data_IF_598219564152
#
_entry.id   IF_598219564152
#
_cell.length_a   1.000
_cell.length_b   1.000
_cell.length_c   1.000
_cell.angle_alpha   90.00
_cell.angle_beta   90.00
_cell.angle_gamma   90.00
#
_symmetry.space_group_name_H-M   'P 1'
#
loop_
_entity.id
_entity.type
_entity.pdbx_description
1 polymer ?
#
# COMPACT_ATOMS: atom_id res chain seq x y z
N UNK A 1 20.70 -3.37 -17.86
CA UNK A 1 20.05 -2.02 -18.41
C UNK A 1 20.48 -1.33 -16.77
N UNK A 2 20.90 -0.35 -16.89
CA UNK A 2 20.68 0.47 -15.53
C UNK A 2 19.83 1.66 -15.61
N UNK A 3 19.17 1.39 -14.51
CA UNK A 3 18.38 2.13 -14.14
C UNK A 3 18.96 3.57 -12.87
N UNK A 4 19.14 4.79 -13.64
CA UNK A 4 19.15 5.96 -12.72
C UNK A 4 18.34 6.83 -12.51
N UNK A 5 18.05 6.62 -10.75
CA UNK A 5 17.26 7.58 -10.00
C UNK A 5 18.09 8.73 -8.79
N UNK A 6 17.51 9.94 -9.37
CA UNK A 6 17.79 11.09 -8.82
C UNK A 6 16.74 11.44 -7.62
N UNK A 7 17.76 11.73 -6.77
CA UNK A 7 16.98 12.36 -5.60
C UNK A 7 17.49 13.60 -5.21
N UNK A 8 16.62 14.68 -4.97
CA UNK A 8 16.56 15.95 -4.69
C UNK A 8 15.75 16.63 -3.68
N UNK A 9 16.58 17.18 -3.18
CA UNK A 9 15.31 17.74 -1.55
C UNK A 9 14.65 18.80 -1.63
N UNK A 10 13.65 19.09 -2.79
CA UNK A 10 12.63 19.62 -3.08
C UNK A 10 11.55 19.06 -3.27
N UNK A 11 10.80 19.33 -2.33
CA UNK A 11 9.27 18.77 -2.43
C UNK A 11 8.71 19.55 -3.49
N UNK A 12 9.27 19.31 -4.83
CA UNK A 12 8.28 19.57 -6.20
C UNK A 12 7.80 18.80 -7.08
N UNK A 13 6.43 19.12 -6.94
CA UNK A 13 5.65 18.60 -8.10
C UNK A 13 6.55 18.32 -9.49
N UNK A 14 7.63 18.34 -9.49
CA UNK A 14 8.47 18.00 -11.04
C UNK A 14 9.70 16.94 -10.91
N UNK A 15 9.82 15.84 -9.70
CA UNK A 15 10.73 15.54 -9.97
C UNK A 15 10.74 14.06 -10.53
N UNK A 16 11.36 14.28 -11.56
CA UNK A 16 11.85 12.81 -12.76
C UNK A 16 12.54 12.12 -11.59
N UNK A 17 12.05 10.91 -11.29
CA UNK A 17 12.76 10.24 -10.46
C UNK A 17 13.97 9.35 -11.62
N UNK A 18 12.94 9.21 -12.32
CA UNK A 18 13.97 8.29 -13.72
C UNK A 18 14.16 8.94 -14.53
N UNK A 19 14.55 10.08 -14.42
CA UNK A 19 14.96 11.30 -15.66
C UNK A 19 16.27 10.84 -15.71
N UNK A 20 16.11 10.64 -17.87
CA UNK A 20 18.38 10.98 -17.95
C UNK A 20 18.69 12.29 -17.55
N UNK A 21 18.08 13.91 -17.18
CA UNK A 21 18.45 14.72 -17.51
C UNK A 21 18.18 15.58 -16.41
N UNK A 22 18.63 16.23 -15.76
CA UNK A 22 18.25 17.26 -14.49
C UNK A 22 18.97 18.41 -14.43
N UNK A 23 18.81 19.27 -13.99
CA UNK A 23 19.32 20.98 -13.29
C UNK A 23 20.32 20.66 -11.89
N UNK A 24 21.45 21.18 -12.32
CA UNK A 24 22.30 21.30 -10.97
C UNK A 24 21.49 21.82 -10.14
N UNK A 25 21.40 21.65 -8.88
CA UNK A 25 21.19 22.60 -7.34
C UNK A 25 22.70 22.45 -7.28
N UNK A 26 22.76 24.28 -6.96
CA UNK A 26 24.09 24.83 -6.52
C UNK A 26 25.43 24.00 -6.98
N UNK A 27 25.27 23.49 -8.40
CA UNK A 27 26.50 23.02 -8.80
C UNK A 27 26.37 21.23 -8.58
N UNK A 28 25.34 20.67 -7.82
CA UNK A 28 25.54 19.26 -7.75
C UNK A 28 24.71 18.77 -7.70
N UNK A 29 24.47 17.48 -8.24
CA UNK A 29 23.76 16.81 -8.71
C UNK A 29 23.85 15.06 -7.82
N UNK A 30 23.05 14.44 -7.48
CA UNK A 30 22.98 13.10 -6.85
C UNK A 30 22.67 12.16 -7.78
N UNK A 31 23.15 11.11 -8.31
CA UNK A 31 22.77 9.72 -8.91
C UNK A 31 22.60 8.99 -8.26
N UNK A 32 21.79 7.74 -8.35
CA UNK A 32 21.90 6.87 -8.30
C UNK A 32 21.98 5.36 -8.85
N UNK A 33 22.61 4.86 -8.65
CA UNK A 33 22.90 4.05 -9.86
C UNK A 33 22.84 2.50 -9.19
N UNK A 34 21.98 1.39 -9.87
CA UNK A 34 21.41 0.56 -9.32
C UNK A 34 22.37 -0.39 -10.38
N UNK A 35 22.66 -1.64 -9.73
CA UNK A 35 23.64 -2.68 -10.36
C UNK A 35 22.41 -3.55 -10.59
N UNK A 36 22.49 -4.24 -11.47
CA UNK A 36 21.73 -5.72 -11.84
C UNK A 36 22.54 -6.86 -11.61
N UNK A 37 21.66 -8.11 -11.77
CA UNK A 37 22.56 -8.89 -11.22
C UNK A 37 24.26 -10.01 -12.05
N UNK A 38 24.51 -8.76 -12.54
CA UNK A 38 26.06 -8.80 -13.27
C UNK A 38 27.24 -8.34 -12.73
N UNK A 39 28.05 -8.56 -12.85
CA UNK A 39 29.67 -7.91 -12.59
C UNK A 39 30.03 -7.84 -13.78
N UNK A 40 30.98 -6.12 -13.60
CA UNK A 40 31.53 -5.53 -14.91
C UNK A 40 31.68 -4.21 -14.91
N UNK A 41 32.37 -3.35 -15.58
CA UNK A 41 32.55 -1.94 -15.43
C UNK A 41 31.35 -1.62 -16.15
N UNK A 42 31.02 -0.65 -15.29
CA UNK A 42 29.73 0.35 -15.34
C UNK A 42 30.02 2.05 -15.41
N UNK A 43 30.50 2.68 -16.64
CA UNK A 43 30.40 4.04 -17.27
C UNK A 43 29.14 4.76 -16.93
N UNK A 44 29.44 5.91 -16.74
CA UNK A 44 28.07 6.97 -16.40
C UNK A 44 29.43 7.77 -16.72
N UNK A 45 28.20 8.64 -17.74
CA UNK A 45 28.72 9.93 -18.88
C UNK A 45 27.77 11.03 -18.12
N UNK A 46 28.23 12.19 -18.12
CA UNK A 46 27.92 13.50 -17.75
C UNK A 46 27.80 14.08 -18.23
N UNK A 47 27.26 15.30 -19.33
CA UNK A 47 27.04 15.92 -20.36
C UNK A 47 26.61 16.98 -20.55
N UNK A 48 27.12 18.48 -20.59
CA UNK A 48 26.29 19.09 -20.46
C UNK A 48 26.77 20.33 -21.44
N UNK A 49 25.57 21.14 -21.88
CA UNK A 49 25.77 22.17 -22.87
C UNK A 49 26.58 23.25 -22.45
N UNK A 50 27.89 22.96 -23.47
CA UNK A 50 29.24 23.69 -23.18
C UNK A 50 30.30 23.43 -22.03
N UNK A 51 30.43 22.27 -21.90
CA UNK A 51 31.36 21.39 -20.92
C UNK A 51 31.55 20.55 -21.32
N UNK A 52 33.11 20.00 -21.44
CA UNK A 52 33.31 19.02 -21.57
C UNK A 52 32.79 17.87 -20.57
N UNK A 53 32.13 16.50 -21.44
CA UNK A 53 31.83 14.94 -20.73
C UNK A 53 33.04 14.89 -19.79
N UNK A 54 31.97 14.45 -18.91
CA UNK A 54 32.97 13.81 -17.50
C UNK A 54 32.63 12.23 -17.67
N UNK A 55 33.57 11.19 -17.22
CA UNK A 55 33.32 9.84 -17.59
C UNK A 55 33.58 9.58 -16.10
N UNK A 56 32.44 8.93 -15.18
CA UNK A 56 32.86 7.95 -14.38
C UNK A 56 32.69 6.52 -14.25
N UNK A 57 33.78 5.88 -14.15
CA UNK A 57 33.62 4.44 -14.06
C UNK A 57 33.94 3.85 -12.75
N UNK A 58 32.82 2.94 -12.58
CA UNK A 58 32.61 2.12 -11.47
C UNK A 58 32.66 0.62 -11.75
N UNK A 59 33.27 -0.16 -11.13
CA UNK A 59 33.27 -1.68 -10.92
C UNK A 59 32.10 -2.35 -10.09
N UNK A 60 31.42 -3.34 -10.90
CA UNK A 60 30.37 -3.73 -10.20
C UNK A 60 31.29 -5.71 -9.73
N UNK A 61 30.88 -5.53 -8.64
CA UNK A 61 32.20 -6.88 -8.06
C UNK A 61 30.50 -7.79 -7.23
N UNK A 62 31.33 -8.94 -7.53
CA UNK A 62 30.16 -9.96 -6.49
C UNK A 62 30.21 -9.78 -5.61
N UNK A 63 29.26 -9.53 -4.83
CA UNK A 63 29.56 -9.34 -2.80
C UNK A 63 29.49 -10.76 -2.44
N UNK A 64 30.10 -10.68 -1.41
CA UNK A 64 30.52 -12.00 -0.27
C UNK A 64 28.99 -12.56 -0.48
N UNK A 65 28.38 -11.56 0.47
CA UNK A 65 26.70 -11.63 0.84
C UNK A 65 25.87 -10.79 0.23
N UNK A 66 24.55 -10.65 -0.11
CA UNK A 66 23.60 -9.78 -0.72
C UNK A 66 23.05 -9.21 0.56
N UNK A 67 23.17 -8.15 0.69
CA UNK A 67 23.61 -7.28 1.63
C UNK A 67 22.05 -6.62 1.38
N UNK A 68 21.31 -6.51 0.23
CA UNK A 68 20.35 -5.55 0.29
C UNK A 68 20.64 -3.87 -0.21
N UNK A 69 22.10 -3.59 0.42
CA UNK A 69 22.81 -2.74 0.17
C UNK A 69 24.02 -2.43 -0.56
N UNK A 70 24.70 -1.20 -0.90
CA UNK A 70 25.95 -1.20 -1.54
C UNK A 70 26.90 -1.46 0.23
N UNK A 71 27.59 -1.99 -0.08
CA UNK A 71 28.36 -2.54 0.98
C UNK A 71 30.03 -0.98 0.71
N UNK A 72 29.54 0.07 1.07
CA UNK A 72 30.54 1.28 1.60
C UNK A 72 31.15 0.68 2.47
N UNK A 73 32.75 0.44 2.68
CA UNK A 73 33.44 0.49 3.62
C UNK A 73 33.23 1.40 4.61
N UNK A 74 32.89 1.24 5.97
CA UNK A 74 32.83 2.56 6.79
C UNK A 74 31.65 3.38 7.46
N UNK A 75 30.31 2.59 6.33
CA UNK A 75 29.19 2.95 6.47
C UNK A 75 28.49 1.64 8.16
N UNK A 76 28.16 2.70 9.42
CA UNK A 76 27.84 1.81 10.33
C UNK A 76 26.33 1.99 9.72
N UNK A 77 26.00 0.58 10.40
CA UNK A 77 24.44 0.92 10.26
C UNK A 77 23.79 2.27 11.08
N UNK A 78 23.17 2.76 10.85
CA UNK A 78 21.65 3.52 11.28
C UNK A 78 21.43 2.52 12.85
N UNK A 79 21.38 3.45 14.16
CA UNK A 79 21.09 2.66 14.88
C UNK A 79 19.32 2.40 14.73
N UNK A 80 19.11 1.19 14.93
CA UNK A 80 17.48 0.80 14.73
C UNK A 80 16.69 2.09 16.01
N UNK A 81 15.65 2.41 15.80
CA UNK A 81 14.60 3.35 16.37
C UNK A 81 14.97 2.84 17.91
N UNK A 82 14.91 1.56 18.14
CA UNK A 82 15.18 1.03 19.72
C UNK A 82 17.03 1.11 20.37
N UNK A 83 17.23 1.95 19.23
CA UNK A 83 19.09 2.20 20.02
C UNK A 83 19.69 0.65 20.13
N UNK A 84 18.89 -0.40 19.66
CA UNK A 84 19.95 -1.58 19.73
C UNK A 84 20.89 -1.78 18.49
N UNK A 85 22.52 -2.05 18.69
CA UNK A 85 23.51 -1.38 17.84
C UNK A 85 24.09 -3.26 17.88
N UNK A 86 23.52 -4.15 17.65
CA UNK A 86 23.71 -5.52 17.63
C UNK A 86 23.06 -6.26 16.75
N UNK A 87 21.71 -5.84 16.84
CA UNK A 87 20.41 -6.03 15.60
C UNK A 87 21.14 -6.05 14.20
N UNK A 88 20.80 -6.51 13.14
CA UNK A 88 20.76 -6.87 11.89
C UNK A 88 19.31 -6.53 11.11
N UNK A 89 18.89 -5.84 10.88
CA UNK A 89 17.51 -4.75 10.36
C UNK A 89 17.27 -5.40 8.97
N UNK A 90 16.54 -6.21 9.05
CA UNK A 90 15.87 -6.39 7.44
C UNK A 90 15.96 -4.69 6.27
N UNK A 91 16.39 -4.72 5.33
CA UNK A 91 17.34 -3.76 4.94
C UNK A 91 16.12 -3.83 3.34
N UNK A 92 15.66 -4.70 2.72
CA UNK A 92 15.11 -4.93 1.53
C UNK A 92 14.30 -6.51 1.83
N UNK A 93 13.41 -6.14 0.87
CA UNK A 93 12.21 -7.60 1.02
C UNK A 93 12.31 -7.75 -0.34
N UNK A 94 12.59 -8.55 -1.47
CA UNK A 94 12.33 -8.97 -2.82
C UNK A 94 11.72 -9.85 -2.81
N UNK A 95 10.65 -9.55 -4.36
CA UNK A 95 9.63 -9.79 -4.47
C UNK A 95 9.36 -10.91 -5.72
N UNK A 96 9.26 -12.27 -6.06
CA UNK A 96 9.31 -12.50 -7.25
C UNK A 96 8.22 -13.36 -7.74
N UNK A 97 8.02 -13.09 -9.03
CA UNK A 97 6.91 -13.79 -9.26
C UNK A 97 7.13 -14.08 -10.81
N UNK A 98 6.75 -15.55 -11.84
CA UNK A 98 6.74 -15.39 -12.99
C UNK A 98 5.55 -14.10 -14.11
N UNK A 99 4.71 -14.49 -13.50
CA UNK A 99 3.19 -13.49 -14.41
C UNK A 99 2.83 -12.20 -12.61
N UNK A 100 2.15 -11.56 -13.37
CA UNK A 100 1.45 -10.54 -12.50
C UNK A 100 -0.07 -10.46 -12.90
N UNK A 101 -0.55 -11.27 -13.96
CA UNK A 101 -1.96 -11.26 -14.53
C UNK A 101 -2.34 -12.60 -13.67
N UNK A 102 -3.57 -12.20 -13.39
CA UNK A 102 -4.38 -13.66 -12.87
C UNK A 102 -5.50 -13.39 -14.04
N UNK A 103 -6.83 -14.49 -13.81
CA UNK A 103 -7.53 -14.62 -14.55
C UNK A 103 -8.44 -16.17 -14.26
N UNK A 104 -9.28 -16.69 -14.82
CA UNK A 104 -10.66 -17.22 -14.78
C UNK A 104 -10.09 -18.75 -14.95
N UNK A 105 -8.76 -19.18 -16.10
CA UNK A 105 -7.97 -20.19 -15.88
C UNK A 105 -6.65 -20.24 -14.73
N UNK A 106 -6.26 -18.87 -14.21
CA UNK A 106 -4.96 -18.94 -13.48
C UNK A 106 -5.36 -17.91 -12.61
N UNK A 107 -6.61 -18.77 -11.22
CA UNK A 107 -6.24 -17.45 -10.40
C UNK A 107 -5.67 -16.96 -9.40
N UNK A 108 -4.58 -18.29 -9.30
CA UNK A 108 -3.95 -18.16 -8.05
C UNK A 108 -2.53 -18.09 -8.36
N UNK A 109 -1.71 -17.82 -7.96
CA UNK A 109 -0.29 -17.33 -8.07
C UNK A 109 0.85 -17.84 -7.27
N UNK A 110 1.87 -18.41 -7.16
CA UNK A 110 3.46 -18.32 -5.93
C UNK A 110 4.07 -17.29 -6.24
N UNK A 111 3.98 -16.10 -5.34
CA UNK A 111 5.26 -15.09 -5.38
C UNK A 111 6.62 -15.85 -4.13
N UNK A 112 7.63 -16.21 -4.57
CA UNK A 112 8.70 -15.90 -3.59
C UNK A 112 9.31 -14.70 -3.12
N UNK A 113 9.51 -14.94 -1.70
CA UNK A 113 10.42 -13.56 -1.40
C UNK A 113 11.82 -14.20 -0.69
N UNK A 114 12.72 -12.58 -0.53
CA UNK A 114 13.85 -12.64 0.23
C UNK A 114 14.09 -12.04 0.98
N UNK A 115 14.24 -11.67 2.06
CA UNK A 115 14.59 -10.91 2.96
C UNK A 115 16.53 -10.81 2.92
N UNK A 116 16.71 -9.50 2.75
CA UNK A 116 18.16 -9.25 2.41
C UNK A 116 18.16 -7.91 4.20
N UNK A 117 19.44 -8.24 4.61
CA UNK A 117 20.70 -9.46 4.63
C UNK A 117 20.08 -10.90 4.82
N UNK A 118 20.51 -11.50 4.35
CA UNK A 118 20.12 -12.95 4.64
C UNK A 118 19.95 -13.16 6.01
N UNK A 119 20.65 -12.81 7.18
CA UNK A 119 21.19 -12.83 8.80
C UNK A 119 20.18 -11.85 9.46
N UNK A 120 19.10 -11.41 8.39
CA UNK A 120 18.97 -10.39 9.28
C UNK A 120 18.01 -11.38 10.69
N UNK A 121 17.88 -10.43 11.80
CA UNK A 121 17.07 -10.83 12.88
C UNK A 121 15.78 -10.66 13.36
N UNK A 122 15.39 -10.06 12.28
CA UNK A 122 13.85 -9.79 11.53
C UNK A 122 13.23 -10.36 10.20
N UNK A 123 13.98 -11.48 9.59
CA UNK A 123 13.61 -11.97 8.60
C UNK A 123 11.96 -12.62 8.59
N UNK A 124 11.58 -13.16 10.24
CA UNK A 124 10.54 -13.95 9.89
C UNK A 124 9.05 -13.33 10.68
N UNK A 125 9.74 -11.89 10.90
CA UNK A 125 9.08 -10.73 10.96
C UNK A 125 7.83 -10.02 10.17
N UNK A 126 7.94 -10.42 8.93
CA UNK A 126 7.87 -9.83 7.57
C UNK A 126 6.08 -10.34 7.48
N UNK A 127 5.83 -9.03 7.25
CA UNK A 127 3.93 -9.41 7.08
C UNK A 127 3.76 -8.79 5.34
N UNK A 128 2.67 -10.42 5.25
CA UNK A 128 2.21 -9.93 3.70
C UNK A 128 0.76 -9.25 4.23
N UNK A 129 0.26 -8.60 3.09
CA UNK A 129 -1.41 -7.98 2.94
C UNK A 129 -1.31 -7.79 1.58
N UNK A 130 -2.53 -7.88 1.31
CA UNK A 130 -3.18 -7.46 0.13
C UNK A 130 -4.39 -6.22 0.05
N UNK A 131 -3.54 -5.24 -0.70
CA UNK A 131 -3.80 -4.08 -0.31
C UNK A 131 -4.53 -3.67 -1.89
N UNK A 132 -4.94 -2.08 -1.61
CA UNK A 132 -5.02 -1.26 -2.99
C UNK A 132 -3.73 -0.48 -3.26
N UNK A 133 -3.58 0.14 -4.00
CA UNK A 133 -2.38 1.36 -4.16
C UNK A 133 -2.17 2.20 -3.09
N UNK A 134 -3.07 2.38 -2.18
CA UNK A 134 -3.10 3.37 -0.47
C UNK A 134 -2.45 2.58 0.27
N UNK A 135 -2.63 1.27 0.07
CA UNK A 135 -2.22 0.13 1.29
C UNK A 135 -3.41 -0.01 2.30
N UNK A 136 -4.39 0.04 1.90
CA UNK A 136 -5.58 0.02 2.58
C UNK A 136 -6.10 -1.79 1.81
N UNK A 137 -6.05 -2.73 2.91
CA UNK A 137 -6.39 -4.22 2.39
C UNK A 137 -7.76 -3.66 2.01
N UNK A 138 -7.57 -4.74 0.61
CA UNK A 138 -8.41 -5.21 -0.96
C UNK A 138 -9.03 -6.50 -0.40
N UNK A 139 -10.25 -6.88 -0.62
CA UNK A 139 -10.92 -7.99 -1.28
C UNK A 139 -10.92 -8.67 -2.07
N UNK A 140 -10.07 -8.29 -3.07
CA UNK A 140 -10.33 -8.26 -4.70
C UNK A 140 -8.82 -9.58 -4.62
N UNK A 141 -8.36 -10.13 -3.72
CA UNK A 141 -7.52 -11.21 -3.48
C UNK A 141 -7.12 -11.63 -2.05
N UNK A 142 -6.99 -12.69 -2.11
CA UNK A 142 -6.51 -13.13 -0.49
C UNK A 142 -4.65 -13.58 -0.15
N UNK A 143 -4.62 -13.63 0.24
CA UNK A 143 -3.30 -14.14 0.16
C UNK A 143 -2.31 -14.93 1.92
N UNK A 144 -2.12 -16.51 1.52
CA UNK A 144 -1.64 -17.21 2.16
C UNK A 144 0.02 -17.20 2.37
N UNK A 145 0.57 -17.16 3.64
CA UNK A 145 1.87 -17.23 3.79
C UNK A 145 2.14 -18.70 3.89
N UNK A 146 3.01 -19.55 3.16
CA UNK A 146 3.83 -20.75 3.39
C UNK A 146 5.20 -20.58 3.68
N UNK A 147 5.82 -21.63 4.12
CA UNK A 147 7.56 -21.36 4.40
C UNK A 147 8.24 -20.68 3.74
N UNK A 148 8.04 -20.48 2.35
CA UNK A 148 9.26 -20.43 1.88
C UNK A 148 8.19 -18.91 0.48
N UNK A 149 7.34 -18.83 0.54
CA UNK A 149 6.53 -18.33 -0.42
C UNK A 149 5.04 -18.09 0.05
N UNK A 150 4.37 -17.30 -0.93
CA UNK A 150 3.35 -16.60 -0.74
C UNK A 150 2.11 -16.98 -1.78
N UNK A 151 1.47 -17.87 -1.46
CA UNK A 151 0.26 -17.84 -2.57
C UNK A 151 -0.96 -16.52 -2.33
N UNK A 152 -1.08 -16.01 -3.55
CA UNK A 152 -2.08 -15.30 -3.62
C UNK A 152 -3.40 -15.65 -4.76
N UNK A 153 -4.22 -15.80 -4.55
CA UNK A 153 -5.60 -16.05 -4.63
C UNK A 153 -6.78 -14.88 -5.41
N UNK A 154 -6.74 -14.16 -6.44
CA UNK A 154 -7.99 -13.58 -7.19
C UNK A 154 -9.01 -13.53 -6.97
N UNK A 155 -9.89 -13.29 -6.24
CA UNK A 155 -11.51 -13.24 -5.98
C UNK A 155 -12.10 -12.40 -6.68
N UNK A 156 -11.97 -11.34 -7.26
CA UNK A 156 -12.44 -11.03 -8.35
C UNK A 156 -11.76 -9.94 -9.08
N UNK A 157 -12.30 -9.24 -10.20
CA UNK A 157 -11.96 -8.60 -11.50
C UNK A 157 -10.89 -6.71 -10.70
N UNK A 158 -9.88 -6.80 -11.19
CA UNK A 158 -9.27 -5.53 -10.92
C UNK A 158 -7.81 -5.23 -10.68
N UNK A 159 -7.24 -4.57 -10.13
CA UNK A 159 -5.60 -4.21 -9.81
C UNK A 159 -5.68 -3.91 -8.11
N UNK A 160 -4.71 -5.13 -7.50
CA UNK A 160 -4.20 -5.16 -6.25
C UNK A 160 -2.90 -5.26 -6.04
N UNK A 161 -2.57 -4.77 -4.89
CA UNK A 161 -1.09 -4.99 -4.96
C UNK A 161 -0.55 -6.25 -3.29
N UNK A 162 -0.08 -6.75 -3.79
CA UNK A 162 1.13 -7.81 -2.19
C UNK A 162 1.79 -6.83 -2.15
N UNK A 163 1.45 -6.64 -0.43
CA UNK A 163 2.29 -6.08 0.02
C UNK A 163 3.54 -6.77 1.06
N UNK A 164 4.98 -6.88 1.23
CA UNK A 164 5.35 -7.00 2.23
C UNK A 164 5.92 -6.47 3.03
N UNK A 165 5.91 -6.55 4.28
CA UNK A 165 6.37 -5.06 5.24
C UNK A 165 6.60 -5.60 6.59
N UNK A 166 7.96 -5.01 7.07
CA UNK A 166 8.88 -5.43 8.34
C UNK A 166 8.78 -4.48 8.63
N UNK A 167 8.78 -4.28 10.38
CA UNK A 167 9.33 -3.09 11.46
C UNK A 167 10.03 -3.53 12.04
N UNK A 168 11.04 -4.47 11.86
CA UNK A 168 12.44 -4.00 12.46
C UNK A 168 12.43 -4.18 13.54
N UNK A 169 11.04 -4.87 14.45
CA UNK A 169 11.23 -4.78 15.91
C UNK A 169 10.62 -3.59 16.68
N UNK A 170 9.94 -2.44 15.77
CA UNK A 170 9.35 -1.39 15.96
C UNK A 170 7.91 -1.49 15.98
N UNK A 171 7.62 -0.30 16.33
CA UNK A 171 6.19 -0.29 16.07
C UNK A 171 5.64 0.15 14.54
N UNK A 172 6.42 0.93 14.04
CA UNK A 172 6.27 1.32 12.33
C UNK A 172 6.78 0.31 11.55
N UNK A 173 6.40 0.50 10.00
CA UNK A 173 6.91 -0.34 9.18
C UNK A 173 7.68 0.42 8.45
N UNK A 174 9.46 0.02 8.76
CA UNK A 174 10.45 0.55 8.19
C UNK A 174 10.87 0.44 6.80
N UNK A 175 10.55 -0.59 6.24
CA UNK A 175 10.62 -1.79 5.18
C UNK A 175 9.45 -2.03 4.46
N UNK A 176 9.58 -1.67 3.29
CA UNK A 176 8.12 -1.92 2.30
C UNK A 176 8.19 -2.24 0.57
N UNK A 177 8.03 -3.73 0.42
CA UNK A 177 8.46 -3.99 -0.87
C UNK A 177 6.91 -4.13 -1.54
N UNK A 178 6.53 -3.76 -2.62
CA UNK A 178 5.13 -4.35 -3.62
C UNK A 178 5.09 -4.92 -4.66
N UNK A 179 4.28 -5.69 -5.11
CA UNK A 179 4.14 -5.99 -6.54
C UNK A 179 2.57 -5.73 -6.25
N UNK A 180 2.20 -5.37 -7.90
CA UNK A 180 0.55 -4.63 -8.44
C UNK A 180 0.49 -6.20 -8.95
N UNK A 181 -0.76 -6.59 -9.28
CA UNK A 181 -1.23 -7.59 -9.84
C UNK A 181 -2.45 -7.10 -10.44
N UNK A 182 -2.75 -7.64 -11.45
CA UNK A 182 -4.30 -7.39 -12.13
C UNK A 182 -4.96 -9.06 -12.14
N UNK A 183 -6.35 -8.79 -12.06
CA UNK A 183 -6.96 -10.07 -12.68
C UNK A 183 -7.97 -9.64 -13.42
N UNK A 184 -8.67 -10.43 -14.21
CA UNK A 184 -9.26 -10.47 -14.93
C UNK A 184 -10.30 -11.14 -15.59
N UNK A 185 -11.62 -11.06 -15.83
CA UNK A 185 -12.34 -12.34 -16.34
C UNK A 185 -13.17 -13.39 -15.19
N UNK A 186 -12.91 -13.12 -13.38
CA UNK A 186 -13.56 -13.72 -12.10
C UNK A 186 -15.01 -13.22 -11.93
N UNK A 187 -15.06 -11.52 -12.86
CA UNK A 187 -16.15 -11.34 -12.23
C UNK A 187 -15.77 -10.27 -11.18
N UNK A 188 -17.09 -9.61 -10.15
CA UNK A 188 -16.90 -8.85 -9.06
C UNK A 188 -17.09 -9.71 -8.24
N UNK A 189 -15.61 -8.91 -6.99
CA UNK A 189 -15.44 -9.88 -5.73
C UNK A 189 -16.56 -9.38 -4.65
N UNK A 190 -16.71 -10.14 -4.13
CA UNK A 190 -18.34 -9.94 -3.11
C UNK A 190 -17.61 -9.80 -1.52
N UNK A 191 -18.06 -8.73 -0.98
CA UNK A 191 -17.69 -8.80 0.00
C UNK A 191 -18.74 -9.12 1.29
N UNK A 192 -18.17 -10.23 2.36
CA UNK A 192 -19.48 -10.45 3.28
C UNK A 192 -19.39 -8.98 4.08
N UNK A 193 -20.65 -8.71 4.40
CA UNK A 193 -21.01 -7.53 5.16
C UNK A 193 -21.11 -8.31 7.11
N UNK A 194 -20.79 -9.34 7.34
CA UNK A 194 -20.96 -9.94 8.26
C UNK A 194 -19.37 -9.83 8.99
N UNK A 195 -18.38 -9.46 7.91
CA UNK A 195 -17.49 -9.17 8.81
C UNK A 195 -17.24 -7.64 8.51
N UNK A 196 -15.65 -7.27 9.21
CA UNK A 196 -15.98 -5.82 9.51
C UNK A 196 -15.63 -5.30 7.99
N UNK A 197 -16.07 -4.38 7.23
CA UNK A 197 -15.72 -3.77 6.28
C UNK A 197 -14.77 -2.31 6.56
N UNK A 198 -13.86 -2.12 5.79
CA UNK A 198 -12.86 -1.36 5.71
C UNK A 198 -13.77 0.10 5.23
N UNK A 199 -13.83 0.74 5.58
CA UNK A 199 -14.96 2.34 5.88
C UNK A 199 -13.83 2.85 4.03
N UNK A 200 -12.33 2.51 4.34
CA UNK A 200 -11.71 2.95 3.16
C UNK A 200 -12.02 2.19 2.05
N UNK A 201 -12.56 1.51 1.71
CA UNK A 201 -12.76 0.44 0.39
C UNK A 201 -13.95 0.64 -0.05
N UNK A 202 -14.63 2.00 0.06
CA UNK A 202 -15.78 2.39 -0.71
C UNK A 202 -15.44 2.69 -2.47
N UNK A 203 -16.14 1.78 -2.79
CA UNK A 203 -16.28 1.91 -4.19
C UNK A 203 -16.41 2.79 -5.41
N UNK A 204 -17.48 3.73 -4.19
CA UNK A 204 -17.92 4.91 -5.25
C UNK A 204 -18.29 6.29 -4.37
N UNK A 205 -18.34 7.48 -4.75
CA UNK A 205 -18.31 8.46 -3.68
C UNK A 205 -18.50 9.64 -3.82
N UNK A 206 -19.58 10.59 -3.45
CA UNK A 206 -19.37 11.90 -3.51
C UNK A 206 -17.81 12.85 -3.65
N UNK A 207 -17.54 13.71 -4.43
CA UNK A 207 -16.80 14.36 -5.04
C UNK A 207 -15.47 14.54 -3.84
N UNK A 208 -16.27 15.28 -2.33
CA UNK A 208 -15.94 15.85 -1.63
C UNK A 208 -15.51 14.28 -0.11
N UNK A 209 -15.51 13.13 -0.98
CA UNK A 209 -15.03 12.41 0.40
C UNK A 209 -14.06 11.51 -0.16
N UNK A 210 -12.83 11.58 0.44
CA UNK A 210 -11.96 10.62 0.33
C UNK A 210 -11.59 9.64 1.48
N UNK A 211 -10.11 8.99 1.44
CA UNK A 211 -10.10 7.95 1.74
C UNK A 211 -9.30 8.04 2.81
N UNK A 212 -8.99 8.17 3.98
CA UNK A 212 -7.83 8.38 5.22
C UNK A 212 -7.07 6.91 5.94
N UNK A 213 -6.23 7.00 6.40
CA UNK A 213 -5.69 5.68 6.83
C UNK A 213 -5.20 5.90 8.61
N UNK A 214 -5.54 4.83 9.32
CA UNK A 214 -5.21 4.83 10.69
C UNK A 214 -4.56 3.27 11.42
N UNK A 215 -3.20 3.22 11.81
CA UNK A 215 -2.85 2.39 12.20
C UNK A 215 -2.91 1.18 11.16
N UNK A 216 -3.14 1.52 9.77
CA UNK A 216 -3.19 0.34 8.33
C UNK A 216 -4.97 0.39 8.22
N UNK A 217 -6.08 0.79 8.99
CA UNK A 217 -7.31 0.66 8.66
C UNK A 217 -7.78 2.18 8.05
N UNK A 218 -8.15 1.69 6.87
CA UNK A 218 -8.94 2.83 5.97
C UNK A 218 -10.19 2.89 6.34
N UNK A 219 -10.30 4.09 6.50
CA UNK A 219 -11.54 4.80 6.51
C UNK A 219 -12.39 5.96 5.47
N UNK A 220 -13.45 6.29 5.06
CA UNK A 220 -13.84 6.91 4.37
C UNK A 220 -14.23 8.41 4.94
N UNK A 221 -13.68 9.33 4.68
CA UNK A 221 -13.43 10.67 5.37
C UNK A 221 -14.33 11.62 4.69
N UNK A 222 -15.73 12.17 4.37
CA UNK A 222 -16.18 13.21 4.02
C UNK A 222 -16.48 14.65 4.75
N UNK A 223 -17.05 15.35 4.12
CA UNK A 223 -17.86 16.27 5.11
C UNK A 223 -19.33 16.79 4.60
N UNK A 224 -19.79 17.59 5.76
CA UNK A 224 -21.39 18.04 5.63
C UNK A 224 -22.09 17.78 4.23
N UNK A 225 -22.74 16.80 4.05
CA UNK A 225 -23.74 16.59 2.61
C UNK A 225 -22.52 15.85 1.79
N UNK A 226 -22.15 14.32 2.02
CA UNK A 226 -21.74 13.56 1.45
C UNK A 226 -22.18 12.11 2.01
N UNK A 227 -21.62 11.71 0.25
CA UNK A 227 -22.27 10.10 0.45
C UNK A 227 -20.84 8.63 0.26
N UNK A 228 -20.86 7.62 0.52
CA UNK A 228 -19.97 6.43 0.37
C UNK A 228 -20.65 5.24 0.13
N UNK A 229 -20.55 4.94 -1.28
CA UNK A 229 -21.00 3.60 -1.16
C UNK A 229 -20.27 2.19 -1.58
N UNK A 230 -20.73 1.31 -1.11
CA UNK A 230 -20.25 0.22 -1.18
C UNK A 230 -20.88 -0.94 -2.08
N UNK A 231 -20.21 -1.60 -2.91
CA UNK A 231 -21.20 -2.06 -4.10
C UNK A 231 -20.80 -3.81 -3.71
N UNK A 232 -21.08 -4.77 -4.37
CA UNK A 232 -21.22 -6.10 -4.37
C UNK A 232 -20.99 -6.75 -2.56
N UNK A 233 -21.92 -6.16 -1.47
CA UNK A 233 -22.29 -6.83 -0.14
C UNK A 233 -23.07 -7.62 -0.48
N UNK A 234 -22.46 -9.06 -0.01
CA UNK A 234 -23.55 -10.22 -0.04
C UNK A 234 -23.93 -10.52 1.80
N UNK A 235 -25.27 -9.93 1.52
CA UNK A 235 -25.74 -10.18 2.57
C UNK A 235 -26.61 -11.86 2.50
N UNK A 236 -26.41 -12.56 1.77
CA UNK A 236 -26.79 -14.06 1.57
C UNK A 236 -28.36 -14.18 1.97
N UNK A 237 -29.12 -15.37 1.63
CA UNK A 237 -30.54 -15.58 1.94
C UNK A 237 -31.21 -14.90 3.40
N UNK A 238 -30.28 -14.95 4.39
CA UNK A 238 -30.42 -14.60 5.91
C UNK A 238 -31.18 -12.71 5.88
N UNK A 239 -30.17 -12.07 5.26
CA UNK A 239 -30.02 -10.50 5.41
C UNK A 239 -29.82 -10.66 6.49
N UNK A 240 -29.45 -8.61 6.33
CA UNK A 240 -29.86 -8.41 7.57
C UNK A 240 -30.77 -6.73 7.69
N UNK A 241 -31.31 -6.28 8.88
CA UNK A 241 -32.07 -4.75 8.81
C UNK A 241 -31.27 -4.44 9.88
N UNK A 242 -30.50 -4.70 10.52
CA UNK A 242 -29.05 -3.83 11.26
C UNK A 242 -27.70 -3.64 10.10
N UNK A 243 -27.11 -2.48 10.87
CA UNK A 243 -25.75 -2.20 10.81
C UNK A 243 -25.48 -1.75 11.67
N UNK A 244 -23.87 -1.75 11.76
CA UNK A 244 -22.88 -1.46 12.65
C UNK A 244 -22.04 -0.27 11.96
N UNK A 245 -21.84 0.97 12.59
CA UNK A 245 -20.49 1.63 11.70
C UNK A 245 -20.03 2.20 12.67
N UNK A 246 -18.11 1.77 12.49
CA UNK A 246 -17.53 3.19 13.10
C UNK A 246 -17.33 4.27 13.08
N UNK A 247 -17.84 5.02 13.60
CA UNK A 247 -18.07 6.60 13.39
C UNK A 247 -17.36 7.79 14.34
N UNK A 248 -15.99 8.43 13.75
CA UNK A 248 -15.59 9.75 14.02
C UNK A 248 -16.08 11.07 13.72
N UNK A 249 -16.98 11.65 14.42
CA UNK A 249 -17.47 13.39 14.03
C UNK A 249 -16.57 14.30 14.50
N UNK A 250 -15.44 15.12 13.93
CA UNK A 250 -15.05 16.25 14.39
C UNK A 250 -15.61 17.87 14.69
N UNK A 251 -17.09 17.34 15.43
CA UNK A 251 -18.07 18.59 15.64
C UNK A 251 -18.86 18.27 16.71
N UNK A 252 -19.43 19.08 17.73
CA UNK A 252 -20.21 18.51 18.96
C UNK A 252 -21.55 18.81 18.08
N UNK A 253 -22.42 19.36 16.58
CA UNK A 253 -22.77 19.39 16.04
C UNK A 253 -23.88 17.74 15.91
N UNK A 254 -25.02 17.79 16.21
CA UNK A 254 -25.42 16.75 15.70
C UNK A 254 -25.31 16.42 14.17
N UNK A 255 -24.86 14.75 13.87
CA UNK A 255 -24.72 14.85 12.36
C UNK A 255 -25.57 13.66 11.70
N UNK A 256 -26.61 14.00 10.85
CA UNK A 256 -27.44 12.93 9.93
C UNK A 256 -26.42 12.24 9.46
N UNK A 257 -26.78 10.91 9.37
CA UNK A 257 -26.48 9.72 8.56
C UNK A 257 -27.73 8.74 8.24
N UNK A 258 -27.65 9.11 7.04
CA UNK A 258 -29.08 8.22 6.25
C UNK A 258 -27.67 6.66 5.70
N UNK A 259 -29.07 5.98 5.46
CA UNK A 259 -28.40 4.64 5.01
C UNK A 259 -29.54 4.51 3.51
N UNK A 260 -29.08 4.25 2.48
CA UNK A 260 -29.66 3.83 1.43
C UNK A 260 -29.25 2.51 0.71
N UNK A 261 -30.21 1.63 -0.10
CA UNK A 261 -29.87 0.93 -0.92
C UNK A 261 -29.88 1.08 -1.92
N UNK A 262 -28.94 1.48 -3.05
CA UNK A 262 -28.10 2.25 -4.10
C UNK A 262 -27.92 3.97 -3.89
N UNK A 263 -27.66 4.36 -4.46
CA UNK A 263 -26.73 5.70 -4.29
C UNK A 263 -28.48 6.91 -4.36
N UNK A 264 -28.07 7.53 -3.77
CA UNK A 264 -29.10 8.93 -3.25
C UNK A 264 -29.74 9.63 -4.42
N UNK A 265 -29.04 9.76 -5.19
CA UNK A 265 -28.52 10.90 -6.55
C UNK A 265 -28.99 10.34 -7.78
N UNK A 266 -29.13 8.95 -7.57
CA UNK A 266 -29.62 7.36 -8.51
C UNK A 266 -30.47 6.95 -8.44
N UNK A 267 -31.61 7.55 -7.30
CA UNK A 267 -33.03 6.44 -6.90
C UNK A 267 -32.59 5.95 -6.05
N UNK A 268 -31.79 5.63 -5.36
CA UNK A 268 -31.43 4.61 -4.08
C UNK A 268 -32.36 4.85 -3.15
N UNK A 269 -32.85 3.72 -2.22
CA UNK A 269 -34.06 3.49 -1.32
C UNK A 269 -33.59 4.02 0.05
N UNK A 270 -34.20 5.16 0.51
CA UNK A 270 -33.45 5.35 1.88
C UNK A 270 -34.04 4.37 2.90
N UNK A 271 -33.12 3.87 4.09
CA UNK A 271 -33.97 2.74 4.90
C UNK A 271 -33.62 2.88 6.01
N UNK A 272 -33.16 4.52 6.52
CA UNK A 272 -33.19 4.82 7.68
C UNK A 272 -32.58 6.39 7.43
N UNK A 273 -32.94 7.26 8.01
CA UNK A 273 -31.95 8.46 8.81
C UNK A 273 -31.62 8.30 10.52
N UNK A 274 -30.64 8.67 10.65
CA UNK A 274 -30.13 8.64 12.08
C UNK A 274 -29.65 9.94 12.74
N UNK A 275 -29.57 10.23 13.91
CA UNK A 275 -28.92 11.16 14.06
C UNK A 275 -27.29 11.11 14.86
N UNK A 276 -26.42 10.89 15.04
CA UNK A 276 -25.22 10.71 15.61
C UNK A 276 -24.71 12.00 16.22
N UNK A 277 -24.78 12.09 17.35
CA UNK A 277 -24.07 12.76 18.72
C UNK A 277 -23.41 12.43 19.71
N UNK A 278 -21.71 12.00 19.42
CA UNK A 278 -21.32 11.81 20.41
C UNK A 278 -19.74 12.94 20.43
N UNK A 279 -19.43 13.37 21.95
CA UNK A 279 -18.11 14.18 22.04
C UNK A 279 -17.33 13.07 21.05
N UNK A 280 -16.51 14.63 20.37
CA UNK A 280 -15.56 13.68 19.33
C UNK A 280 -14.44 13.99 20.45
N UNK A 281 -13.49 12.37 20.11
CA UNK A 281 -12.18 12.37 20.70
C UNK A 281 -11.28 11.93 19.55
N UNK A 282 -10.08 12.73 19.15
CA UNK A 282 -9.41 12.85 18.16
C UNK A 282 -9.13 11.37 17.44
N UNK A 283 -9.74 11.32 16.65
CA UNK A 283 -9.56 9.88 15.62
C UNK A 283 -9.73 8.56 16.84
N UNK A 284 -10.80 8.74 17.46
CA UNK A 284 -11.37 7.41 17.92
C UNK A 284 -12.70 7.37 17.31
N UNK A 285 -12.84 6.00 16.55
CA UNK A 285 -14.23 5.42 16.23
C UNK A 285 -14.58 5.10 16.88
N UNK A 286 -16.29 5.46 17.19
CA UNK A 286 -17.23 4.37 18.05
C UNK A 286 -18.31 3.94 17.59
N UNK A 287 -18.78 2.91 17.86
CA UNK A 287 -19.30 1.94 17.16
C UNK A 287 -20.47 2.18 17.31
N UNK A 288 -21.54 2.23 16.44
CA UNK A 288 -22.84 2.76 16.43
C UNK A 288 -23.98 1.89 15.51
N UNK A 289 -25.05 1.37 16.07
CA UNK A 289 -25.67 0.28 15.63
C UNK A 289 -27.14 1.06 14.94
N UNK A 290 -27.29 0.81 13.84
CA UNK A 290 -28.72 1.33 13.48
C UNK A 290 -29.55 0.40 12.63
N UNK A 291 -30.88 0.43 13.48
CA UNK A 291 -31.93 -0.70 12.16
C UNK A 291 -32.73 0.16 11.33
N UNK A 292 -32.72 -0.86 10.15
CA UNK A 292 -32.81 -0.44 8.92
C UNK A 292 -34.47 -0.39 9.11
N UNK A 293 -34.88 0.21 7.44
CA UNK A 293 -36.49 -0.38 7.69
C UNK A 293 -36.80 -1.57 7.10
N UNK A 294 -36.20 -2.12 6.42
CA UNK A 294 -36.30 -3.19 6.03
C UNK A 294 -34.94 -4.06 5.98
N UNK A 295 -34.62 -5.57 5.64
CA UNK A 295 -33.83 -5.98 5.38
C UNK A 295 -33.17 -5.83 4.23
N UNK A 296 -31.32 -5.93 4.18
CA UNK A 296 -30.93 -5.84 2.86
C UNK A 296 -30.35 -7.43 2.51
#
# INVERSE_FOLDING_TARGET
>A
EISLGLVGSEMCIRDRYKGTSRRLFSGKMLAVIGVADKTGEIKVTLTSKGLPDCVVTLDAVKAEYDSGTSSLENVGFAPTECGRTDEIPVRKIELYTDTFTLGKDNPEITVKYKALPANSDYAEDIEFRVTNEKGIKSNLAECEVTADSIKVKAKGDGSFWLRAMCKNGTERYHIISMLKFTAEGLGNALTDPYQFVIGGLFTRASDNVSSGMKKGVGFAMGKVTSWAAYDNLDFGSAGSDTVTVQIWANTLDPVKISFYDGIPDEGGKLLGTFCYHKEPEWMIFKPETFKLSRKL
#
